data_IF_363397043779
#
_entry.id   IF_363397043779
#
_cell.length_a   1.000
_cell.length_b   1.000
_cell.length_c   1.000
_cell.angle_alpha   90.00
_cell.angle_beta   90.00
_cell.angle_gamma   90.00
#
_symmetry.space_group_name_H-M   'P 1'
#
loop_
_entity.id
_entity.type
_entity.pdbx_description
1 polymer ?
#
# COMPACT_ATOMS: atom_id res chain seq x y z
N UNK A 1 12.78 -7.91 9.63
CA UNK A 1 11.76 -7.75 9.66
C UNK A 1 10.90 -9.01 9.13
N UNK A 2 10.56 -9.69 9.91
CA UNK A 2 9.45 -10.89 9.16
C UNK A 2 8.36 -10.56 8.37
N UNK A 3 8.01 -11.75 7.63
CA UNK A 3 7.08 -11.25 6.97
C UNK A 3 5.32 -11.17 7.68
N UNK A 4 5.27 -11.93 9.11
CA UNK A 4 4.63 -11.38 9.88
C UNK A 4 4.70 -9.58 10.03
N UNK A 5 5.51 -9.43 10.58
CA UNK A 5 6.04 -8.10 10.64
C UNK A 5 5.16 -7.14 9.83
N UNK A 6 5.83 -7.57 8.49
CA UNK A 6 4.97 -6.83 7.03
C UNK A 6 3.65 -7.09 6.54
N UNK A 7 2.89 -7.97 6.99
CA UNK A 7 1.63 -8.46 6.82
C UNK A 7 0.89 -7.71 7.52
N UNK A 8 1.19 -7.45 9.17
CA UNK A 8 0.52 -6.25 9.99
C UNK A 8 0.66 -5.27 9.53
N UNK A 9 1.95 -4.79 9.37
CA UNK A 9 2.17 -3.18 8.86
C UNK A 9 0.58 -2.64 7.27
N UNK A 10 0.92 -3.87 6.65
CA UNK A 10 0.24 -3.48 5.66
C UNK A 10 -1.37 -3.47 5.30
N UNK A 11 -1.35 -4.38 6.44
CA UNK A 11 -3.35 -4.56 6.83
C UNK A 11 -3.54 -3.20 7.49
N UNK A 12 -2.95 -2.71 8.30
CA UNK A 12 -3.17 -1.33 8.94
C UNK A 12 -2.48 0.05 8.32
N UNK A 13 -1.74 -0.31 7.40
CA UNK A 13 -1.43 1.05 6.41
C UNK A 13 -3.03 0.88 5.42
N UNK A 14 -3.23 -0.16 5.11
CA UNK A 14 -4.77 -0.27 3.70
C UNK A 14 -5.76 0.52 4.37
N UNK A 15 -5.61 -0.07 6.17
CA UNK A 15 -7.27 -0.07 6.82
C UNK A 15 -7.23 2.13 6.93
N UNK A 16 -5.46 2.52 7.57
CA UNK A 16 -5.74 3.81 7.57
C UNK A 16 -5.81 4.61 6.61
N UNK A 17 -5.10 4.46 5.32
CA UNK A 17 -5.65 4.78 4.22
C UNK A 17 -6.84 4.94 3.37
N UNK A 18 -7.67 3.88 3.51
CA UNK A 18 -9.06 3.36 3.40
C UNK A 18 -9.95 4.97 4.20
N UNK A 19 -10.13 4.67 5.38
CA UNK A 19 -10.71 5.67 5.87
C UNK A 19 -9.73 7.33 5.47
N UNK A 20 -8.64 7.52 5.00
CA UNK A 20 -8.24 9.06 4.29
C UNK A 20 -9.05 9.25 3.25
N UNK A 21 -9.37 7.67 2.70
CA UNK A 21 -9.81 8.23 1.20
C UNK A 21 -11.58 8.48 1.20
N UNK A 22 -12.30 8.06 2.19
CA UNK A 22 -13.49 8.15 2.67
C UNK A 22 -14.01 9.56 3.15
N UNK A 23 -12.79 10.25 4.17
CA UNK A 23 -12.95 11.32 5.10
C UNK A 23 -12.03 12.22 4.03
N UNK A 24 -11.52 12.21 2.92
CA UNK A 24 -11.24 12.93 2.02
C UNK A 24 -11.80 14.03 1.02
N UNK A 25 -12.44 14.88 1.39
CA UNK A 25 -13.41 16.07 1.05
C UNK A 25 -13.24 17.04 -0.78
N UNK A 26 -11.37 16.38 -1.09
CA UNK A 26 -10.82 16.88 -2.36
C UNK A 26 -11.20 15.79 -3.00
N UNK A 27 -11.34 15.81 -4.15
CA UNK A 27 -11.64 14.10 -5.43
C UNK A 27 -10.58 13.60 -5.63
N UNK A 28 -9.09 14.87 -5.85
CA UNK A 28 -8.05 14.04 -6.23
C UNK A 28 -7.13 13.86 -5.25
N UNK A 29 -7.57 14.18 -3.40
CA UNK A 29 -7.06 13.60 -2.45
C UNK A 29 -7.44 12.26 -2.39
N UNK A 30 -8.60 11.81 -2.61
CA UNK A 30 -9.29 10.81 -2.37
C UNK A 30 -8.90 9.59 -3.19
N UNK A 31 -8.69 10.34 -4.65
CA UNK A 31 -7.96 9.68 -5.67
C UNK A 31 -6.70 9.17 -5.22
N UNK A 32 -5.67 9.65 -4.61
CA UNK A 32 -4.20 9.46 -4.39
C UNK A 32 -4.29 8.13 -3.31
N UNK A 33 -5.09 8.74 -2.46
CA UNK A 33 -5.31 7.66 -1.05
C UNK A 33 -5.83 6.07 -1.55
N UNK A 34 -7.17 6.16 -2.50
CA UNK A 34 -7.45 4.77 -3.37
C UNK A 34 -6.15 4.28 -3.89
N UNK A 35 -5.59 5.24 -4.24
CA UNK A 35 -4.14 4.31 -5.45
C UNK A 35 -3.06 3.87 -4.85
N UNK A 36 -2.95 4.47 -3.38
CA UNK A 36 -2.53 3.47 -2.43
C UNK A 36 -3.18 3.03 -1.31
N UNK A 37 -3.97 2.81 -1.08
CA UNK A 37 -5.26 1.46 -0.53
C UNK A 37 -4.19 0.38 -1.55
N UNK A 38 -5.23 0.41 -2.66
CA UNK A 38 -4.70 -0.52 -3.64
C UNK A 38 -3.20 -0.88 -3.66
N UNK A 39 -2.24 -0.04 -3.58
CA UNK A 39 -1.02 -0.55 -3.57
C UNK A 39 -0.91 -1.40 -2.27
N UNK A 40 -1.27 -1.16 -0.66
CA UNK A 40 -0.82 -1.56 -0.12
C UNK A 40 -1.74 -2.92 -0.06
N UNK A 41 -3.33 -3.62 -0.65
CA UNK A 41 -3.86 -4.34 -0.83
C UNK A 41 -2.88 -5.38 -1.42
N UNK A 42 -2.35 -5.13 -2.90
CA UNK A 42 -1.08 -6.14 -3.72
C UNK A 42 -0.26 -6.00 -2.35
N UNK A 43 0.46 -5.25 -2.00
CA UNK A 43 1.99 -5.76 -0.84
C UNK A 43 1.31 -6.43 0.04
N UNK A 44 0.04 -6.59 0.69
CA UNK A 44 -0.21 -7.59 1.98
C UNK A 44 -0.83 -8.69 1.51
N UNK A 45 -1.04 -8.85 0.23
CA UNK A 45 -1.23 -10.40 -0.66
C UNK A 45 0.11 -11.03 -1.21
N UNK A 46 0.96 -10.42 -1.09
CA UNK A 46 2.33 -10.81 -1.56
C UNK A 46 2.86 -11.02 -0.48
N UNK A 47 2.93 -10.69 0.62
CA UNK A 47 3.51 -10.53 2.45
C UNK A 47 2.28 -11.94 2.84
N UNK A 48 1.12 -11.81 2.88
CA UNK A 48 0.50 -13.19 3.32
C UNK A 48 0.56 -14.36 2.41
N UNK A 49 1.34 -14.13 1.21
CA UNK A 49 1.68 -15.22 0.41
C UNK A 49 3.35 -16.02 0.87
N UNK A 50 3.78 -15.06 1.33
CA UNK A 50 5.34 -14.99 1.38
C UNK A 50 6.01 -15.63 0.52
N UNK A 51 5.56 -14.66 -0.54
CA UNK A 51 6.19 -14.38 -2.19
C UNK A 51 7.00 -13.15 -1.75
N UNK A 52 8.57 -12.94 -1.71
CA UNK A 52 8.89 -11.75 -1.60
C UNK A 52 8.93 -11.17 -3.23
N UNK A 53 8.19 -10.95 -3.70
CA UNK A 53 8.13 -10.30 -5.33
C UNK A 53 8.67 -8.86 -4.94
N UNK A 54 9.32 -8.45 -4.48
CA UNK A 54 9.71 -7.34 -4.59
C UNK A 54 9.62 -6.44 -4.90
N UNK A 55 8.50 -4.74 -4.79
CA UNK A 55 7.94 -4.12 -5.70
C UNK A 55 9.31 -3.64 -6.55
N UNK A 56 9.16 -4.00 -8.00
CA UNK A 56 10.33 -3.28 -8.89
C UNK A 56 9.48 -1.97 -8.69
N UNK A 57 9.75 -1.37 -7.62
CA UNK A 57 9.40 0.50 -7.50
C UNK A 57 10.39 0.88 -9.02
N UNK A 58 10.02 0.85 -10.00
CA UNK A 58 10.41 1.97 -11.18
C UNK A 58 11.63 3.28 -10.65
N UNK A 59 12.93 2.59 -10.57
CA UNK A 59 13.38 3.18 -9.79
C UNK A 59 13.69 4.63 -11.49
N UNK A 60 13.57 5.43 -10.90
CA UNK A 60 13.00 6.55 -12.18
C UNK A 60 14.86 6.58 -12.48
N UNK A 61 15.76 6.66 -13.21
CA UNK A 61 16.77 6.82 -12.95
C UNK A 61 17.30 8.65 -12.68
N UNK A 62 17.60 8.95 -11.85
CA UNK A 62 18.28 10.45 -11.55
C UNK A 62 19.45 10.51 -12.62
N UNK A 63 19.55 11.45 -13.60
CA UNK A 63 20.22 11.49 -14.20
C UNK A 63 21.74 12.62 -13.36
#
# INVERSE_FOLDING_TARGET
MSIVDNAEYYRRRLGETRTQAESAQLPEVRRVHREMAERYSMMLQDAERGNIARPTLGIVPRD
#
